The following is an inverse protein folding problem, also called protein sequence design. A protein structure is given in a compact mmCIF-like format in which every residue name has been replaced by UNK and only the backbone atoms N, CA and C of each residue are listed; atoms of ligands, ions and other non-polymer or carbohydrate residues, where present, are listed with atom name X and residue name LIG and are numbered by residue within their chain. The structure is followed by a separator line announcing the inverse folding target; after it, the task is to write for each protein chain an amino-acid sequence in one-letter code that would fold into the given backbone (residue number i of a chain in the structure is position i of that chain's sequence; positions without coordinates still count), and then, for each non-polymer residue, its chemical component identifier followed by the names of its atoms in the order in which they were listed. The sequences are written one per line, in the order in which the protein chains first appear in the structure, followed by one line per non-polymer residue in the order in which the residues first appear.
data_IF_314702286570
#
_entry.id   IF_314702286570
#
_cell.length_a   1.000
_cell.length_b   1.000
_cell.length_c   1.000
_cell.angle_alpha   90.00
_cell.angle_beta   90.00
_cell.angle_gamma   90.00
#
_symmetry.space_group_name_H-M   'P 1'
#
loop_
_entity.id
_entity.type
_entity.pdbx_description
1 polymer ?
#
# COMPACT_ATOMS: atom_id res chain seq x y z
N UNK A 1 -20.64 19.22 7.98
CA UNK A 1 -20.03 17.98 7.73
C UNK A 1 -20.50 17.43 6.60
N UNK A 2 -19.90 17.56 5.41
CA UNK A 2 -20.36 16.12 4.39
C UNK A 2 -20.34 14.66 4.83
N UNK A 3 -20.96 14.11 4.81
CA UNK A 3 -20.94 12.65 5.33
C UNK A 3 -19.83 11.87 4.30
N UNK A 4 -18.64 11.79 5.03
CA UNK A 4 -17.58 11.19 3.86
C UNK A 4 -18.74 8.99 3.85
N UNK A 5 -18.48 9.47 2.35
CA UNK A 5 -18.90 8.05 1.86
C UNK A 5 -18.37 7.20 2.04
N UNK A 6 -18.40 5.59 1.86
CA UNK A 6 -17.95 4.44 1.89
C UNK A 6 -17.09 4.41 0.11
N UNK A 7 -16.09 3.15 0.58
CA UNK A 7 -15.63 2.93 -0.90
C UNK A 7 -16.81 2.33 -1.48
N UNK A 8 -17.33 2.50 -3.11
CA UNK A 8 -17.99 1.64 -3.86
C UNK A 8 -18.08 1.42 -5.39
N UNK A 9 -16.81 1.68 -5.50
CA UNK A 9 -16.61 1.75 -6.88
C UNK A 9 -14.74 1.64 -7.60
N UNK A 10 -14.22 1.58 -8.39
CA UNK A 10 -13.42 1.79 -8.88
C UNK A 10 -12.73 2.83 -9.33
N UNK A 11 -13.20 3.78 -9.47
CA UNK A 11 -13.03 5.43 -9.30
C UNK A 11 -12.43 5.60 -7.78
N UNK A 12 -13.27 5.55 -6.84
CA UNK A 12 -12.97 5.06 -5.73
C UNK A 12 -11.82 4.75 -4.85
N UNK A 13 -11.32 3.39 -5.70
CA UNK A 13 -10.12 2.51 -5.66
C UNK A 13 -8.94 3.63 -6.16
N UNK A 14 -9.19 4.00 -7.74
CA UNK A 14 -8.22 5.23 -8.29
C UNK A 14 -8.20 5.90 -6.95
N UNK A 15 -9.08 7.09 -6.97
CA UNK A 15 -9.01 8.08 -5.84
C UNK A 15 -7.62 8.03 -4.82
N UNK A 16 -8.39 6.97 -3.88
CA UNK A 16 -8.06 6.39 -2.67
C UNK A 16 -6.20 6.14 -3.30
N UNK A 17 -5.58 5.34 -3.71
CA UNK A 17 -4.72 4.81 -4.42
C UNK A 17 -4.04 6.07 -4.80
N UNK A 18 -4.58 7.38 -5.44
CA UNK A 18 -3.62 8.60 -5.98
C UNK A 18 -3.57 9.33 -5.18
N UNK A 19 -4.42 9.93 -3.76
CA UNK A 19 -3.86 10.73 -2.87
C UNK A 19 -3.47 10.14 -2.22
N UNK A 20 -2.89 8.19 -1.36
CA UNK A 20 -1.69 7.74 -0.90
C UNK A 20 -0.82 8.33 -1.40
N UNK A 21 -0.89 7.87 -3.04
CA UNK A 21 0.82 7.80 -3.59
C UNK A 21 1.13 9.34 -3.68
N UNK A 22 0.31 10.64 -3.74
CA UNK A 22 0.80 11.87 -3.18
C UNK A 22 1.57 11.92 -2.26
N UNK A 23 1.35 11.42 -1.17
CA UNK A 23 1.57 10.99 0.44
C UNK A 23 2.74 10.36 0.43
N UNK A 24 2.77 9.67 0.09
CA UNK A 24 3.83 8.36 0.13
C UNK A 24 5.14 8.92 -0.61
N UNK A 25 5.03 9.51 -1.76
CA UNK A 25 6.32 10.10 -2.64
C UNK A 25 6.88 11.77 -1.86
N UNK A 26 6.14 12.40 -1.22
CA UNK A 26 6.82 13.35 -0.38
C UNK A 26 7.11 13.01 1.15
N UNK A 27 6.60 11.69 1.36
CA UNK A 27 7.64 11.41 3.12
C UNK A 27 8.60 11.20 3.09
N UNK A 28 9.20 11.73 4.85
CA UNK A 28 10.60 11.78 4.42
C UNK A 28 11.40 10.25 4.96
N UNK A 29 10.63 9.76 5.45
CA UNK A 29 11.08 8.35 6.23
C UNK A 29 10.84 7.19 4.96
N UNK A 30 9.53 7.12 4.21
CA UNK A 30 9.77 5.95 2.89
C UNK A 30 9.38 6.52 1.50
N UNK A 31 9.43 7.88 1.09
CA UNK A 31 9.42 8.53 -0.10
C UNK A 31 10.84 7.86 -0.94
N UNK A 32 11.93 7.85 -0.14
CA UNK A 32 13.09 7.21 -0.82
C UNK A 32 12.63 5.59 -1.68
N UNK A 33 12.06 5.07 -0.86
CA UNK A 33 11.74 3.95 -1.70
C UNK A 33 10.97 4.50 -2.69
N UNK A 34 9.88 5.01 -3.16
CA UNK A 34 9.47 5.11 -4.03
C UNK A 34 10.30 5.98 -5.01
N UNK A 35 10.89 7.02 -4.78
CA UNK A 35 11.38 7.48 -5.63
C UNK A 35 13.04 7.66 -6.06
N UNK A 36 14.11 6.80 -5.49
CA UNK A 36 15.61 6.78 -5.09
C UNK A 36 15.56 4.99 -5.48
N UNK A 37 15.01 4.11 -4.39
CA UNK A 37 15.24 2.59 -4.72
C UNK A 37 14.77 2.07 -6.05
N UNK A 38 13.75 2.08 -6.13
CA UNK A 38 13.38 1.62 -7.52
C UNK A 38 12.65 2.78 -8.33
N UNK A 39 13.24 2.20 -9.86
CA UNK A 39 12.80 3.34 -10.92
C UNK A 39 10.99 2.77 -11.04
N UNK A 40 10.45 3.81 -10.67
CA UNK A 40 9.15 4.10 -10.67
C UNK A 40 8.39 4.77 -11.55
N UNK A 41 7.79 4.24 -12.96
CA UNK A 41 6.85 4.44 -13.95
C UNK A 41 5.94 5.02 -13.13
N UNK A 42 5.32 6.66 -12.50
CA UNK A 42 4.03 6.31 -12.33
C UNK A 42 2.46 5.86 -13.24
N UNK A 43 2.62 5.69 -14.40
CA UNK A 43 1.98 5.92 -15.26
C UNK A 43 1.25 4.63 -15.48
N UNK A 44 2.18 3.50 -15.27
CA UNK A 44 2.47 2.05 -15.62
C UNK A 44 2.00 1.18 -13.61
N UNK A 45 2.39 2.41 -12.66
CA UNK A 45 2.93 1.46 -11.83
C UNK A 45 1.16 1.81 -11.37
N UNK A 46 0.25 2.66 -10.67
CA UNK A 46 -0.84 3.05 -10.07
C UNK A 46 -1.88 2.55 -10.84
N UNK A 47 -2.08 1.73 -12.38
CA UNK A 47 -2.83 1.28 -12.90
C UNK A 47 -2.62 -0.34 -12.39
N UNK A 48 -1.42 -0.82 -11.97
CA UNK A 48 -1.37 -2.02 -11.24
C UNK A 48 -1.98 -2.04 -9.42
N UNK A 49 -1.49 -1.13 -8.66
CA UNK A 49 -2.45 -0.62 -7.60
C UNK A 49 -3.53 -0.36 -7.61
N UNK A 50 -4.42 -0.06 -8.33
CA UNK A 50 -5.94 0.12 -8.94
C UNK A 50 -6.71 -0.99 -8.73
N UNK A 51 -5.89 -2.40 -9.91
CA UNK A 51 -6.27 -3.65 -9.47
C UNK A 51 -5.80 -4.16 -8.34
N UNK A 52 -5.06 -4.43 -7.82
CA UNK A 52 -4.57 -4.62 -6.87
C UNK A 52 -5.72 -4.34 -5.05
N UNK A 53 -5.97 -3.12 -5.47
CA UNK A 53 -7.20 -3.07 -4.24
C UNK A 53 -8.53 -2.78 -4.21
N UNK A 54 -8.64 -3.09 -5.96
CA UNK A 54 -9.68 -3.16 -6.68
C UNK A 54 -10.11 -4.86 -6.42
N UNK A 55 -9.01 -5.97 -5.96
CA UNK A 55 -9.21 -6.98 -5.94
C UNK A 55 -9.40 -7.46 -4.47
N UNK A 56 -8.60 -6.54 -3.26
CA UNK A 56 -9.39 -7.07 -2.20
C UNK A 56 -10.19 -6.56 -1.52
N UNK A 57 -11.12 -5.40 -2.38
CA UNK A 57 -11.63 -4.69 -1.30
C UNK A 57 -13.22 -4.63 -2.33
N UNK A 58 -13.04 -4.55 -3.56
CA UNK A 58 -14.27 -5.01 -4.07
C UNK A 58 -14.35 -6.37 -5.14
N UNK A 59 -13.71 -7.25 -4.29
CA UNK A 59 -13.58 -8.76 -4.80
C UNK A 59 -13.84 -9.20 -6.30
N UNK A 60 -13.33 -8.45 -6.68
CA UNK A 60 -12.65 -8.74 -8.19
C UNK A 60 -11.36 -9.03 -8.30
N UNK A 61 -11.34 -10.74 -9.43
CA UNK A 61 -9.64 -11.22 -9.45
C UNK A 61 -9.38 -10.57 -10.84
N UNK A 62 -8.69 -9.10 -10.98
CA UNK A 62 -8.27 -8.62 -11.89
C UNK A 62 -6.79 -8.77 -11.56
N UNK A 63 -6.04 -8.77 -10.38
CA UNK A 63 -5.02 -9.06 -9.74
C UNK A 63 -4.11 -10.40 -9.54
N UNK A 64 -2.72 -10.68 -10.48
CA UNK A 64 -2.19 -11.22 -11.07
C UNK A 64 -0.66 -11.92 -10.44
N UNK A 65 -0.52 -10.17 -9.48
CA UNK A 65 0.88 -10.30 -9.09
C UNK A 65 1.01 -10.72 -7.78
N UNK A 66 2.59 -11.00 -7.71
CA UNK A 66 3.28 -11.41 -6.03
C UNK A 66 4.02 -9.92 -5.67
N UNK A 67 2.81 -9.57 -4.82
CA UNK A 67 3.87 -8.10 -4.22
C UNK A 67 5.32 -8.70 -3.33
N UNK A 68 4.56 -9.32 -2.39
CA UNK A 68 6.19 -10.28 -2.10
C UNK A 68 7.47 -10.32 -2.15
N UNK A 69 7.66 -10.27 -3.46
CA UNK A 69 8.93 -10.36 -3.87
C UNK A 69 9.35 -9.22 -4.52
N UNK A 70 8.76 -8.20 -4.75
CA UNK A 70 9.21 -7.12 -4.98
C UNK A 70 9.69 -6.55 -3.87
N UNK A 71 9.09 -6.74 -2.61
CA UNK A 71 9.38 -5.90 -1.26
C UNK A 71 10.45 -6.63 -0.79
N UNK A 72 10.89 -8.05 -0.94
CA UNK A 72 12.12 -8.50 -0.77
C UNK A 72 12.85 -8.40 -1.34
N UNK A 73 12.85 -8.08 -2.76
CA UNK A 73 14.37 -7.47 -3.65
C UNK A 73 14.66 -6.29 -3.21
N UNK A 74 13.74 -5.10 -3.09
CA UNK A 74 13.97 -3.53 -2.39
C UNK A 74 14.17 -3.80 -1.71
N UNK A 75 13.86 -4.58 -0.21
CA UNK A 75 14.97 -5.08 1.03
C UNK A 75 16.41 -5.43 0.72
N UNK A 76 16.98 -6.20 -0.20
CA UNK A 76 18.15 -6.20 -0.87
C UNK A 76 18.61 -5.05 -0.84
N UNK A 77 18.47 -4.27 -1.16
CA UNK A 77 18.80 -2.95 -2.00
C UNK A 77 18.68 -1.79 -1.06
N UNK A 78 17.78 -1.13 -0.37
CA UNK A 78 17.90 -0.80 1.15
C UNK A 78 17.23 -1.36 2.11
N UNK A 79 17.53 -1.27 3.07
CA UNK A 79 16.98 -2.13 4.23
C UNK A 79 15.34 -1.36 4.65
N UNK A 80 14.60 -2.44 4.80
CA UNK A 80 13.09 -2.32 5.29
C UNK A 80 13.03 -2.61 6.84
N UNK A 81 13.17 -1.26 7.66
CA UNK A 81 12.90 -1.98 8.94
C UNK A 81 10.97 -1.38 9.08
N UNK A 82 10.85 -1.73 11.17
CA UNK A 82 9.74 -1.70 11.38
C UNK A 82 8.83 -0.72 10.93
N UNK A 83 9.37 0.79 11.24
CA UNK A 83 8.96 1.87 11.36
C UNK A 83 8.86 2.51 9.82
N UNK A 84 9.41 1.74 8.97
CA UNK A 84 9.14 2.19 7.26
C UNK A 84 7.43 1.18 7.36
N UNK A 85 7.49 -0.08 7.67
CA UNK A 85 6.01 -0.87 7.50
C UNK A 85 4.91 0.09 8.11
N UNK A 86 5.10 0.80 9.61
CA UNK A 86 4.40 1.50 10.70
C UNK A 86 4.13 3.18 9.87
N UNK A 87 5.08 3.70 9.27
CA UNK A 87 4.78 4.70 8.39
C UNK A 87 3.81 4.47 7.50
N UNK A 88 4.02 3.74 6.28
CA UNK A 88 3.13 3.50 5.66
C UNK A 88 1.53 3.13 5.82
N UNK A 89 1.56 2.48 6.82
CA UNK A 89 0.08 1.94 7.20
C UNK A 89 -0.47 3.41 7.92
N UNK A 90 0.43 4.23 8.51
CA UNK A 90 -0.33 5.29 9.04
C UNK A 90 -0.64 6.18 8.24
N UNK A 91 0.49 6.36 6.63
CA UNK A 91 -0.12 7.81 5.86
C UNK A 91 -1.35 6.73 5.06
N UNK A 92 -1.62 5.24 4.84
CA UNK A 92 -2.59 4.60 4.37
C UNK A 92 -3.66 5.00 5.01
N UNK A 93 -4.10 4.98 6.12
CA UNK A 93 -5.11 4.76 7.15
C UNK A 93 -5.84 6.53 7.38
N UNK A 94 -4.79 7.34 7.11
CA UNK A 94 -5.01 8.96 7.49
C UNK A 94 -5.69 8.96 5.77
N UNK A 95 -4.97 8.63 4.56
CA UNK A 95 -5.84 9.00 3.81
C UNK A 95 -7.18 7.84 3.71
N UNK A 96 -7.27 7.20 4.00
CA UNK A 96 -8.91 6.51 4.40
C UNK A 96 -9.72 7.16 5.00
N UNK A 97 -9.52 7.91 6.06
CA UNK A 97 -10.18 8.41 6.87
C UNK A 97 -10.33 9.90 6.46
N UNK A 98 -9.72 10.17 5.88
CA UNK A 98 -9.33 11.51 4.80
C UNK A 98 -11.01 11.66 4.05
N UNK A 99 -11.03 10.62 2.71
CA UNK A 99 -11.56 10.68 1.99
C UNK A 99 -12.64 9.45 1.92
N UNK A 100 -12.75 8.83 3.07
CA UNK A 100 -13.60 7.34 3.23
C UNK A 100 -14.03 7.31 4.38
N UNK A 101 -15.85 6.87 4.75
CA UNK A 101 -15.83 6.07 5.85
C UNK A 101 -16.74 5.01 5.54
N UNK A 102 -17.15 3.97 6.17
CA UNK A 102 -18.24 2.95 5.97
C UNK A 102 -16.72 1.39 6.29
N UNK A 103 -18.17 0.27 5.98
CA UNK A 103 -17.13 -1.20 6.34
C UNK A 103 -16.06 -1.47 4.75
N UNK A 104 -16.01 -0.64 3.73
CA UNK A 104 -15.16 -0.98 3.05
C UNK A 104 -13.87 -0.38 3.18
N UNK A 105 -14.40 1.14 3.72
CA UNK A 105 -13.09 1.85 4.14
C UNK A 105 -12.56 1.16 5.65
N UNK A 106 -13.30 0.34 6.33
CA UNK A 106 -12.40 -0.54 7.65
C UNK A 106 -11.85 -1.45 7.02
N UNK A 107 -12.31 -2.41 5.98
CA UNK A 107 -11.57 -3.29 5.32
C UNK A 107 -10.48 -2.90 4.83
N UNK A 108 -10.77 -1.59 4.15
CA UNK A 108 -9.30 -1.25 3.33
C UNK A 108 -8.06 -1.35 4.66
N UNK A 109 -8.71 -0.46 5.69
CA UNK A 109 -7.48 -0.22 6.90
C UNK A 109 -6.84 -1.86 7.32
N UNK A 110 -7.82 -2.53 7.92
CA UNK A 110 -7.65 -3.63 8.03
C UNK A 110 -6.66 -4.70 7.49
N UNK A 111 -7.23 -4.79 5.85
CA UNK A 111 -6.38 -5.49 4.68
C UNK A 111 -4.80 -4.74 5.17
N UNK A 112 -4.76 -3.78 4.66
CA UNK A 112 -3.48 -2.90 4.90
C UNK A 112 -2.21 -3.30 6.34
N UNK A 113 -3.02 -3.31 7.46
CA UNK A 113 -2.89 -4.09 8.42
C UNK A 113 -2.13 -5.23 8.33
N UNK A 114 -2.66 -6.25 7.58
CA UNK A 114 -2.21 -7.83 7.45
C UNK A 114 -1.56 -8.14 6.46
N UNK A 115 -1.04 -6.90 5.40
CA UNK A 115 -0.33 -6.73 4.77
C UNK A 115 1.01 -6.19 4.70
N UNK A 116 0.96 -5.23 6.18
CA UNK A 116 1.94 -5.00 6.06
C UNK A 116 2.95 -6.26 7.33
N UNK A 117 1.93 -6.59 8.44
CA UNK A 117 2.26 -7.30 9.20
C UNK A 117 3.10 -8.75 8.09
N UNK A 118 2.82 -9.27 7.54
CA UNK A 118 2.98 -10.44 6.20
C UNK A 118 4.38 -9.85 5.93
N UNK A 119 4.37 -8.31 5.14
CA UNK A 119 5.73 -7.86 4.26
C UNK A 119 6.94 -7.94 5.22
N UNK A 120 6.40 -7.26 6.97
CA UNK A 120 7.38 -7.01 7.86
C UNK A 120 7.88 -8.59 8.10
N UNK A 121 6.90 -9.22 8.21
CA UNK A 121 8.03 -10.50 9.19
C UNK A 121 8.56 -11.36 7.80
N UNK A 122 8.31 -11.84 6.36
CA UNK A 122 8.88 -12.38 5.68
C UNK A 122 9.92 -11.50 5.21
N UNK A 123 10.32 -10.34 5.42
CA UNK A 123 11.46 -9.56 5.09
C UNK A 123 12.76 -9.92 6.81
N UNK A 124 11.97 -9.65 7.45
CA UNK A 124 12.74 -10.13 9.05
C UNK A 124 13.12 -11.58 8.70
N UNK A 125 12.11 -12.71 8.44
CA UNK A 125 12.99 -13.47 8.15
C UNK A 125 13.86 -14.01 7.49
N UNK A 126 13.69 -13.22 5.87
CA UNK A 126 14.81 -13.82 4.75
C UNK A 126 16.21 -13.09 5.62
N UNK A 127 16.51 -12.22 6.20
CA UNK A 127 17.14 -11.82 6.82
C UNK A 127 18.11 -12.51 8.24
N UNK A 128 17.22 -13.12 8.69
CA UNK A 128 17.85 -14.20 10.00
C UNK A 128 17.62 -15.28 8.89
N UNK A 129 17.96 -15.72 7.61
CA UNK A 129 18.17 -17.16 7.13
C UNK A 129 16.99 -18.10 7.27
N UNK A 130 15.86 -17.73 8.05
CA UNK A 130 15.08 -18.96 8.03
C UNK A 130 14.40 -19.33 6.62
N UNK A 131 14.62 -19.81 5.70
CA UNK A 131 13.68 -20.77 4.74
C UNK A 131 13.04 -21.81 4.83
#
# INVERSE_FOLDING_TARGET
MESVKDIKSVTDVQRLVDAFYTKVLDDEVIGHFFTRVVPLDLDVHLPILYRFWENMLLDRPVYQGNPMLKHLAMDAISPMEPQHFARWLELWKETVDTYFAGELAEKAKYRAEQIALLMQHKVDARRKGYH
#
